data_IF_002491220679
#
_entry.id   IF_002491220679
#
_cell.length_a   1.000
_cell.length_b   1.000
_cell.length_c   1.000
_cell.angle_alpha   90.00
_cell.angle_beta   90.00
_cell.angle_gamma   90.00
#
_symmetry.space_group_name_H-M   'P 1'
#
loop_
_entity.id
_entity.type
_entity.pdbx_description
1 polymer ?
#
# COMPACT_ATOMS: atom_id res chain seq x y z
N UNK A 1 10.69 -7.28 -7.53
CA UNK A 1 9.23 -7.64 -7.61
C UNK A 1 8.83 -6.83 -8.66
N UNK A 2 8.69 -7.02 -10.07
CA UNK A 2 7.54 -6.65 -10.75
C UNK A 2 5.95 -7.08 -11.24
N UNK A 3 5.26 -6.50 -10.73
CA UNK A 3 3.97 -7.47 -10.56
C UNK A 3 3.25 -6.28 -10.82
N UNK A 4 1.96 -6.85 -12.31
CA UNK A 4 0.93 -5.42 -12.74
C UNK A 4 -0.39 -6.17 -11.48
N UNK A 5 -0.60 -4.74 -11.05
CA UNK A 5 -1.93 -4.76 -9.88
C UNK A 5 -3.18 -3.86 -10.25
N UNK A 6 -4.00 -4.58 -9.64
CA UNK A 6 -5.58 -3.70 -9.58
C UNK A 6 -4.92 -2.36 -8.80
N UNK A 7 -5.57 -1.48 -9.25
CA UNK A 7 -5.29 0.34 -8.75
C UNK A 7 -7.03 0.76 -8.42
N UNK A 8 -6.69 2.00 -7.62
CA UNK A 8 -8.01 3.00 -7.87
C UNK A 8 -8.91 3.10 -8.57
N UNK A 9 -10.50 2.55 -8.31
CA UNK A 9 -11.55 3.55 -9.29
C UNK A 9 -11.18 4.35 -9.89
N UNK A 10 -10.33 5.66 -9.69
CA UNK A 10 -10.47 6.52 -10.02
C UNK A 10 -8.68 7.12 -10.73
N UNK A 11 -9.05 5.89 -11.22
CA UNK A 11 -7.07 6.07 -11.65
C UNK A 11 -6.22 5.83 -11.03
N UNK A 12 -4.70 6.72 -11.17
CA UNK A 12 -3.29 7.20 -10.74
C UNK A 12 -3.41 8.66 -10.97
N UNK A 13 -3.17 8.99 -9.91
CA UNK A 13 -2.82 10.81 -9.35
C UNK A 13 -1.33 10.98 -8.57
N UNK A 14 -0.46 12.28 -9.23
CA UNK A 14 0.00 12.53 -8.27
C UNK A 14 -0.09 13.50 -7.28
N UNK A 15 -1.52 13.60 -7.26
CA UNK A 15 -2.26 14.83 -6.71
C UNK A 15 -3.40 14.36 -6.32
N UNK A 16 -3.70 13.12 -5.80
CA UNK A 16 -4.45 12.71 -5.47
C UNK A 16 -5.37 13.06 -4.01
N UNK A 17 -6.64 13.21 -3.66
CA UNK A 17 -7.43 13.51 -2.76
C UNK A 17 -8.02 12.49 -1.91
N UNK A 18 -8.31 12.78 -0.47
CA UNK A 18 -9.22 11.71 0.24
C UNK A 18 -10.64 11.53 -0.69
N UNK A 19 -10.78 10.53 0.02
CA UNK A 19 -12.25 10.06 -1.20
C UNK A 19 -12.18 10.05 -3.30
N UNK A 20 -11.26 10.39 -3.44
CA UNK A 20 -11.14 10.51 -4.96
C UNK A 20 -11.07 9.00 -5.67
N UNK A 21 -10.91 8.28 -5.27
CA UNK A 21 -10.54 6.76 -5.58
C UNK A 21 -8.72 6.75 -5.98
N UNK A 22 -8.22 7.42 -6.21
CA UNK A 22 -7.14 7.58 -6.91
C UNK A 22 -5.63 6.08 -6.08
N UNK A 23 -5.07 6.19 -6.68
CA UNK A 23 -4.09 5.41 -6.45
C UNK A 23 -2.50 5.91 -6.88
N UNK A 24 -2.18 7.11 -5.64
CA UNK A 24 -0.93 7.54 -5.53
C UNK A 24 0.25 7.04 -6.76
N UNK A 25 1.10 8.55 -7.44
CA UNK A 25 1.90 8.35 -8.05
C UNK A 25 3.27 8.29 -6.93
N UNK A 26 4.33 8.11 -6.78
CA UNK A 26 5.52 8.18 -6.38
C UNK A 26 6.25 6.89 -5.39
N UNK A 27 7.14 7.32 -4.94
CA UNK A 27 8.04 6.41 -3.98
C UNK A 27 8.01 7.03 -2.46
N UNK A 28 7.92 5.33 -2.06
CA UNK A 28 7.63 5.53 -0.58
C UNK A 28 8.30 4.37 -0.18
N UNK A 29 9.30 4.65 1.07
CA UNK A 29 9.54 3.37 1.98
C UNK A 29 8.68 2.79 2.28
N UNK A 30 8.44 1.39 2.64
CA UNK A 30 7.30 0.65 3.16
C UNK A 30 7.40 0.59 4.51
N UNK A 31 6.31 -0.08 5.31
CA UNK A 31 6.33 -0.11 6.69
C UNK A 31 5.17 -1.15 7.14
N UNK A 32 5.22 -1.12 8.32
CA UNK A 32 3.78 -1.79 8.78
C UNK A 32 3.42 -3.42 7.69
N UNK A 33 3.83 -4.22 8.22
CA UNK A 33 3.19 -5.84 7.39
C UNK A 33 2.32 -6.02 8.58
N UNK A 34 1.18 -6.59 7.54
CA UNK A 34 0.11 -6.53 8.54
C UNK A 34 -0.65 -7.79 7.73
N UNK A 35 -1.63 -8.35 8.19
CA UNK A 35 -2.88 -9.19 7.86
C UNK A 35 -3.47 -9.94 8.72
N UNK A 36 -4.75 -10.86 8.12
CA UNK A 36 -5.99 -11.15 8.46
C UNK A 36 -5.38 -12.70 8.86
N UNK A 37 -4.43 -13.37 7.72
CA UNK A 37 -3.91 -14.31 8.03
C UNK A 37 -2.68 -14.40 8.87
N UNK A 38 -2.39 -15.49 9.74
CA UNK A 38 -0.64 -15.67 10.69
C UNK A 38 0.14 -15.38 9.66
N UNK A 39 1.48 -15.32 10.16
CA UNK A 39 2.80 -14.93 10.02
C UNK A 39 2.93 -16.51 9.11
N UNK A 40 3.47 -16.44 8.18
CA UNK A 40 4.68 -17.78 7.10
C UNK A 40 5.70 -17.54 7.51
N UNK A 41 6.45 -18.39 7.25
CA UNK A 41 7.72 -18.67 7.12
C UNK A 41 8.22 -17.98 6.50
N UNK A 42 9.67 -16.76 7.05
CA UNK A 42 10.28 -16.31 6.24
C UNK A 42 9.27 -14.30 6.29
N UNK A 43 8.16 -14.50 6.96
CA UNK A 43 7.57 -13.15 6.94
C UNK A 43 8.84 -12.45 7.86
N UNK A 44 8.23 -11.03 7.96
CA UNK A 44 9.14 -10.13 8.86
C UNK A 44 8.47 -10.25 10.52
N UNK A 45 9.62 -10.27 11.38
CA UNK A 45 9.33 -10.31 12.52
C UNK A 45 8.40 -9.36 13.63
N UNK A 46 8.19 -7.83 12.95
CA UNK A 46 7.47 -7.14 12.90
C UNK A 46 5.90 -7.50 12.15
N UNK A 47 5.56 -8.35 11.93
CA UNK A 47 4.37 -8.38 11.00
C UNK A 47 2.94 -8.60 11.86
N UNK A 48 2.24 -7.87 12.07
CA UNK A 48 0.72 -7.75 12.78
C UNK A 48 -0.31 -8.60 12.23
N UNK A 49 -0.71 -10.02 12.85
CA UNK A 49 -1.71 -10.63 12.68
C UNK A 49 -2.84 -9.78 13.24
N UNK A 50 -3.86 -9.16 12.41
CA UNK A 50 -5.27 -9.27 12.97
C UNK A 50 -6.10 -9.89 13.33
N UNK A 51 -6.74 -10.03 14.32
CA UNK A 51 -6.90 -11.14 14.99
C UNK A 51 -8.67 -10.17 15.42
N UNK A 52 -9.94 -10.84 14.74
CA UNK A 52 -11.14 -10.33 14.48
C UNK A 52 -11.44 -10.70 16.20
N UNK A 53 -11.04 -11.08 16.91
CA UNK A 53 -11.37 -11.09 18.63
C UNK A 53 -10.72 -10.84 19.64
N UNK A 54 -9.67 -10.61 19.49
CA UNK A 54 -8.46 -10.49 20.64
C UNK A 54 -8.20 -8.86 20.77
N UNK A 55 -8.44 -7.81 19.70
CA UNK A 55 -8.11 -6.34 19.68
C UNK A 55 -8.78 -5.90 18.12
N UNK A 56 -9.64 -4.93 18.60
CA UNK A 56 -10.19 -4.16 17.32
C UNK A 56 -8.91 -3.33 16.84
N UNK A 57 -8.12 -3.93 15.98
CA UNK A 57 -7.34 -3.22 14.72
C UNK A 57 -7.84 -2.16 14.23
N UNK A 58 -7.70 -1.22 13.99
CA UNK A 58 -7.96 -0.83 12.90
C UNK A 58 -6.73 0.50 12.52
N UNK A 59 -6.68 1.11 10.97
CA UNK A 59 -5.79 2.09 10.57
C UNK A 59 -6.30 3.38 10.79
N UNK A 60 -6.07 4.21 11.78
CA UNK A 60 -6.64 5.34 11.98
C UNK A 60 -6.25 6.85 11.11
N UNK A 61 -7.15 6.92 10.12
CA UNK A 61 -7.38 8.28 9.57
C UNK A 61 -6.56 9.51 9.77
N UNK A 62 -6.38 9.71 11.36
CA UNK A 62 -5.95 10.77 11.92
C UNK A 62 -4.31 11.06 12.05
N UNK A 63 -3.56 9.62 12.13
CA UNK A 63 -2.26 9.52 12.44
C UNK A 63 -1.70 8.81 11.07
N UNK A 64 -2.39 8.19 10.00
CA UNK A 64 -1.93 6.91 9.38
C UNK A 64 -1.05 5.53 9.91
N UNK A 65 -1.64 5.38 10.94
CA UNK A 65 -0.72 3.67 11.73
C UNK A 65 -2.24 3.19 12.38
N UNK A 66 -1.30 2.11 12.66
CA UNK A 66 -2.02 0.78 13.17
C UNK A 66 -2.44 0.91 14.33
N UNK A 67 -3.35 1.26 14.77
CA UNK A 67 -3.85 1.50 16.13
C UNK A 67 -4.73 0.41 16.83
N UNK A 68 -4.84 0.24 18.19
CA UNK A 68 -6.34 -0.57 18.50
C UNK A 68 -7.10 0.46 20.03
N UNK A 69 -8.41 0.12 19.36
CA UNK A 69 -8.76 1.43 20.43
C UNK A 69 -10.37 0.77 20.36
N UNK A 70 -11.08 1.62 21.36
CA UNK A 70 -12.34 1.42 21.84
C UNK A 70 -13.40 2.01 19.92
N UNK A 71 -14.81 1.57 20.39
CA UNK A 71 -16.07 1.48 18.90
C UNK A 71 -15.73 3.15 18.32
N UNK A 72 -15.31 3.94 19.68
CA UNK A 72 -15.73 5.43 19.12
C UNK A 72 -14.54 6.13 18.15
N UNK A 73 -13.24 5.60 18.19
CA UNK A 73 -11.88 5.66 18.08
C UNK A 73 -12.13 4.88 16.72
N UNK A 74 -12.98 3.46 16.47
CA UNK A 74 -12.49 2.99 15.41
C UNK A 74 -13.80 3.72 13.79
N UNK A 75 -14.51 4.47 14.20
CA UNK A 75 -15.03 5.12 13.29
C UNK A 75 -14.22 6.05 12.39
N UNK A 76 -12.93 6.89 12.67
CA UNK A 76 -12.01 7.12 12.03
C UNK A 76 -11.06 6.68 11.71
N UNK A 77 -11.50 5.11 10.65
CA UNK A 77 -10.31 4.96 10.43
C UNK A 77 -10.89 3.67 9.26
N UNK A 78 -10.17 2.55 8.88
CA UNK A 78 -9.66 1.03 8.26
C UNK A 78 -10.16 0.14 8.86
N UNK A 79 -11.23 -0.34 9.20
CA UNK A 79 -11.66 -1.33 10.12
C UNK A 79 -11.34 -2.65 9.58
N UNK A 80 -10.52 -3.38 9.83
CA UNK A 80 -9.14 -4.00 9.49
C UNK A 80 -8.98 -5.63 10.08
N UNK A 81 -10.17 -5.75 11.04
CA UNK A 81 -11.06 -6.73 11.95
C UNK A 81 -11.83 -7.02 11.51
N UNK A 82 -13.00 -6.23 10.43
CA UNK A 82 -14.30 -6.67 9.89
C UNK A 82 -13.77 -7.61 9.01
N UNK A 83 -15.22 -8.87 8.79
CA UNK A 83 -15.20 -9.97 7.37
C UNK A 83 -14.58 -9.54 6.56
N UNK A 84 -15.65 -7.68 6.08
CA UNK A 84 -15.03 -8.24 4.81
C UNK A 84 -13.71 -7.65 4.25
N UNK A 85 -12.67 -7.10 5.47
CA UNK A 85 -11.27 -7.10 4.95
C UNK A 85 -11.08 -8.36 4.93
N UNK A 86 -11.09 -9.59 5.28
CA UNK A 86 -10.58 -11.08 5.75
C UNK A 86 -9.99 -11.45 4.46
N UNK A 87 -10.45 -11.16 3.54
CA UNK A 87 -9.89 -11.49 2.02
C UNK A 87 -8.74 -10.60 0.87
N UNK A 88 -9.39 -9.19 1.59
CA UNK A 88 -8.49 -8.24 0.76
C UNK A 88 -7.00 -7.69 1.51
N UNK A 89 -7.30 -8.06 3.01
CA UNK A 89 -5.68 -7.97 4.05
C UNK A 89 -5.76 -8.96 4.40
N UNK A 90 -5.70 -10.19 3.25
CA UNK A 90 -5.15 -11.71 4.23
C UNK A 90 -3.53 -11.50 4.38
N UNK A 91 -2.98 -10.81 3.75
CA UNK A 91 -1.59 -10.15 3.39
C UNK A 91 -1.98 -8.24 3.30
N UNK A 92 -0.75 -8.10 3.47
CA UNK A 92 -0.83 -6.07 3.50
C UNK A 92 0.50 -5.89 3.98
N UNK A 93 1.16 -4.32 3.39
CA UNK A 93 2.13 -3.63 3.57
C UNK A 93 1.54 -2.47 3.17
N UNK A 94 1.98 -1.63 4.58
CA UNK A 94 1.52 -0.15 4.13
C UNK A 94 2.85 0.43 2.87
N UNK A 95 2.41 0.90 2.17
CA UNK A 95 2.88 2.05 1.12
C UNK A 95 4.17 3.08 1.23
N UNK A 96 3.19 3.17 3.36
CA UNK A 96 4.54 4.53 3.50
C UNK A 96 3.73 5.98 3.00
N UNK A 97 2.64 5.98 2.06
CA UNK A 97 2.06 7.15 1.17
C UNK A 97 1.29 8.01 2.84
N UNK A 98 1.97 9.13 2.77
CA UNK A 98 1.19 10.67 3.50
C UNK A 98 1.46 10.23 4.94
N UNK A 99 2.69 9.47 5.78
CA UNK A 99 3.19 9.04 6.98
C UNK A 99 3.74 9.76 7.57
N UNK A 100 5.21 10.28 6.95
CA UNK A 100 5.85 10.92 8.36
C UNK A 100 5.63 12.37 7.75
N UNK A 101 5.02 12.99 6.56
CA UNK A 101 4.95 14.67 6.22
C UNK A 101 3.23 14.59 6.07
N UNK A 102 2.52 13.70 7.26
CA UNK A 102 1.27 13.87 6.84
C UNK A 102 0.64 15.65 6.42
N UNK A 103 -0.16 15.21 5.01
CA UNK A 103 -0.69 16.33 4.72
C UNK A 103 -2.32 16.01 4.50
N UNK A 104 -3.05 16.90 5.19
CA UNK A 104 -4.64 16.51 5.50
C UNK A 104 -5.15 16.87 4.36
N UNK A 105 -6.08 15.91 4.42
CA UNK A 105 -6.93 15.63 2.96
C UNK A 105 -6.60 14.96 1.35
N UNK A 106 -5.01 14.61 1.95
CA UNK A 106 -4.56 13.66 0.80
C UNK A 106 -5.10 12.00 0.89
N UNK A 107 -5.50 11.62 2.02
CA UNK A 107 -5.78 10.55 2.51
C UNK A 107 -4.74 9.40 2.79
N UNK A 108 -5.87 8.58 3.72
CA UNK A 108 -4.88 7.60 4.56
C UNK A 108 -4.94 5.96 4.53
N UNK A 109 -4.26 5.07 4.92
CA UNK A 109 -4.89 3.70 4.71
C UNK A 109 -4.79 3.08 3.67
N UNK A 110 -3.59 3.62 2.56
CA UNK A 110 -3.40 3.28 1.41
C UNK A 110 -1.98 2.23 1.39
N UNK A 111 -2.75 0.56 1.35
CA UNK A 111 -1.98 -0.40 1.49
C UNK A 111 -1.29 -1.18 0.09
N UNK A 112 -0.55 -2.05 0.03
CA UNK A 112 -0.46 -3.29 -1.05
C UNK A 112 -0.77 -4.58 -0.35
N UNK A 113 -2.16 -4.91 -1.06
CA UNK A 113 -2.40 -6.31 -0.70
C UNK A 113 -2.97 -7.09 -1.38
N UNK A 114 -3.79 -8.02 -0.58
CA UNK A 114 -4.21 -9.07 -1.71
C UNK A 114 -5.39 -8.61 -2.34
N UNK A 115 -5.32 -9.29 -3.85
CA UNK A 115 -6.82 -9.00 -4.74
C UNK A 115 -7.97 -9.89 -4.05
N UNK A 116 -9.21 -9.50 -4.09
CA UNK A 116 -10.14 -10.36 -3.90
C UNK A 116 -10.66 -10.31 -5.12
N UNK A 117 -11.13 -11.86 -5.08
CA UNK A 117 -12.06 -12.16 -6.15
C UNK A 117 -13.06 -11.43 -7.08
N UNK A 118 -13.20 -11.09 -8.14
CA UNK A 118 -14.59 -10.16 -8.68
C UNK A 118 -13.85 -8.87 -8.42
N UNK A 119 -13.25 -7.88 -7.52
CA UNK A 119 -13.01 -6.74 -8.04
C UNK A 119 -11.86 -6.21 -8.78
N UNK A 120 -12.80 -5.25 -10.23
CA UNK A 120 -11.94 -4.81 -10.80
C UNK A 120 -10.84 -4.00 -10.78
N UNK A 121 -11.24 -2.70 -9.12
CA UNK A 121 -10.02 -1.65 -8.94
C UNK A 121 -10.44 -2.05 -7.38
N UNK A 122 -9.76 -0.60 -6.86
CA UNK A 122 -9.87 -0.40 -5.03
C UNK A 122 -10.18 1.15 -5.02
N UNK A 123 -10.05 1.00 -3.46
CA UNK A 123 -10.29 2.86 -3.36
C UNK A 123 -8.76 3.32 -3.44
N UNK A 124 -7.98 3.16 -4.09
CA UNK A 124 -6.32 4.10 -4.02
C UNK A 124 -5.49 3.39 -3.38
N UNK A 125 -5.66 2.14 -2.69
CA UNK A 125 -4.64 0.50 -2.98
C UNK A 125 -4.31 -0.02 -4.12
N UNK A 126 -3.10 -0.72 -4.00
CA UNK A 126 -2.74 -1.53 -5.18
C UNK A 126 -3.02 -2.96 -4.86
N UNK A 127 -3.86 -3.94 -5.36
CA UNK A 127 -4.11 -5.45 -5.24
C UNK A 127 -3.31 -6.03 -5.98
N UNK A 128 -2.62 -7.42 -5.77
CA UNK A 128 -1.46 -7.59 -6.39
C UNK A 128 -2.14 -9.58 -5.80
N UNK A 129 -1.90 -10.25 -6.47
CA UNK A 129 -1.92 -11.70 -5.84
C UNK A 129 -1.19 -12.13 -4.87
N UNK A 130 -2.05 -12.67 -3.81
CA UNK A 130 -1.84 -13.39 -2.87
C UNK A 130 -0.47 -13.88 -2.56
N UNK A 131 -0.47 -14.94 -3.42
CA UNK A 131 1.35 -15.61 -3.52
C UNK A 131 2.67 -14.28 -3.90
N UNK A 132 2.13 -13.91 -4.85
CA UNK A 132 3.01 -12.26 -5.07
C UNK A 132 3.23 -11.42 -3.49
N UNK A 133 2.19 -11.15 -3.19
CA UNK A 133 2.23 -10.39 -1.56
C UNK A 133 2.93 -11.35 -0.82
N UNK A 134 2.80 -12.30 -0.35
CA UNK A 134 3.50 -12.88 0.12
C UNK A 134 5.27 -12.71 -0.06
N UNK A 135 5.67 -13.29 -1.20
CA UNK A 135 7.12 -13.20 -1.98
C UNK A 135 6.92 -11.65 -1.46
N UNK A 136 6.37 -10.49 -1.36
CA UNK A 136 6.73 -8.95 -1.12
C UNK A 136 7.12 -9.36 0.29
N UNK A 137 6.46 -9.73 1.20
CA UNK A 137 6.94 -10.06 2.48
C UNK A 137 7.98 -10.58 3.25
N UNK A 138 8.28 -11.43 1.89
CA UNK A 138 9.44 -12.23 2.64
C UNK A 138 10.62 -11.07 1.93
N UNK A 139 10.47 -10.44 0.86
CA UNK A 139 12.02 -9.56 0.40
C UNK A 139 11.68 -8.61 1.22
N UNK A 140 10.26 -8.12 2.24
CA UNK A 140 10.46 -6.83 3.08
C UNK A 140 11.09 -7.30 4.52
N UNK A 141 11.31 -8.82 4.92
CA UNK A 141 11.69 -9.16 5.84
C UNK A 141 13.27 -9.00 5.80
N UNK A 142 14.01 -8.99 4.80
CA UNK A 142 15.33 -8.83 4.93
C UNK A 142 15.85 -7.47 4.54
N UNK A 143 15.34 -6.64 5.17
CA UNK A 143 16.01 -5.16 5.40
C UNK A 143 14.79 -3.89 4.92
N UNK A 144 13.40 -4.49 4.72
CA UNK A 144 12.57 -3.35 4.49
C UNK A 144 12.68 -2.89 2.79
N UNK A 145 11.66 -2.31 2.68
CA UNK A 145 12.11 -2.31 0.93
C UNK A 145 11.16 -0.62 0.79
N UNK A 146 11.36 0.10 -0.70
CA UNK A 146 10.70 1.02 -0.75
C UNK A 146 9.35 0.12 -2.13
N UNK A 147 8.40 0.88 -2.36
CA UNK A 147 7.46 1.20 -3.37
C UNK A 147 7.56 2.18 -4.02
N UNK A 148 7.60 1.70 -5.44
CA UNK A 148 7.18 2.89 -6.59
C UNK A 148 5.89 2.52 -6.99
N UNK A 149 5.08 3.52 -7.45
CA UNK A 149 3.61 3.35 -8.13
C UNK A 149 4.05 4.14 -9.27
N UNK A 150 3.57 3.61 -9.83
CA UNK A 150 3.24 4.35 -11.45
C UNK A 150 2.52 3.88 -12.51
N UNK A 151 1.84 4.64 -13.85
CA UNK A 151 0.75 3.70 -14.60
C UNK A 151 2.30 3.08 -15.64
N UNK A 152 1.40 2.19 -16.12
CA UNK A 152 2.02 0.83 -17.08
C UNK A 152 2.93 1.51 -18.08
N UNK A 153 3.87 1.83 -18.27
CA UNK A 153 4.34 2.07 -19.68
C UNK A 153 5.15 3.60 -19.40
N UNK A 154 4.98 3.92 -18.10
CA UNK A 154 5.33 5.20 -17.92
C UNK A 154 6.43 5.31 -16.95
N UNK A 155 7.02 4.19 -15.82
CA UNK A 155 7.31 3.82 -15.00
C UNK A 155 9.02 4.62 -15.03
N UNK A 156 9.34 4.38 -16.26
CA UNK A 156 10.83 4.59 -16.27
C UNK A 156 10.97 5.97 -16.85
N UNK A 157 10.07 6.71 -17.35
CA UNK A 157 9.89 8.15 -17.70
C UNK A 157 9.90 9.22 -16.28
N UNK A 158 9.10 8.58 -15.41
CA UNK A 158 8.81 8.91 -14.11
C UNK A 158 9.86 9.01 -13.12
N UNK A 159 10.77 7.74 -12.73
CA UNK A 159 11.55 7.67 -12.35
C UNK A 159 13.09 7.47 -13.17
N UNK A 160 13.06 7.52 -14.00
CA UNK A 160 14.38 7.24 -14.80
C UNK A 160 14.58 5.55 -14.85
N UNK A 161 15.66 5.17 -15.17
CA UNK A 161 16.04 3.84 -15.26
C UNK A 161 16.42 3.63 -13.96
N UNK A 162 15.89 2.70 -12.77
CA UNK A 162 16.90 1.94 -11.92
C UNK A 162 17.90 1.54 -12.69
N UNK A 163 18.90 1.55 -11.78
CA UNK A 163 19.86 0.76 -11.86
C UNK A 163 19.72 -0.52 -11.18
N UNK A 164 20.29 -1.44 -11.46
CA UNK A 164 20.44 -2.94 -10.83
C UNK A 164 20.61 -2.94 -9.51
N UNK A 165 21.42 -1.81 -9.13
CA UNK A 165 22.22 -1.91 -7.95
C UNK A 165 21.39 -1.47 -6.75
N UNK A 166 20.33 -0.61 -6.75
CA UNK A 166 19.29 -0.52 -5.87
C UNK A 166 19.44 0.72 -4.79
N UNK A 167 20.04 1.38 -5.14
CA UNK A 167 20.04 2.74 -4.76
C UNK A 167 19.25 3.51 -5.44
N UNK A 168 18.10 3.65 -4.61
CA UNK A 168 17.68 5.11 -5.16
C UNK A 168 18.25 6.05 -5.25
N UNK A 169 18.72 6.79 -6.41
CA UNK A 169 19.34 8.24 -6.29
C UNK A 169 18.63 9.39 -5.08
N UNK A 170 19.32 9.37 -4.35
CA UNK A 170 19.36 10.49 -2.73
C UNK A 170 19.18 12.09 -3.99
N UNK A 171 17.62 11.96 -4.73
CA UNK A 171 16.94 13.03 -5.67
C UNK A 171 15.84 13.62 -4.91
N UNK A 172 15.32 14.73 -5.03
CA UNK A 172 14.11 15.01 -4.36
C UNK A 172 12.87 14.65 -5.51
N UNK A 173 12.29 13.92 -5.81
CA UNK A 173 11.39 13.19 -6.23
C UNK A 173 10.47 14.14 -6.64
N UNK A 174 10.40 14.94 -7.75
CA UNK A 174 9.23 15.69 -8.28
C UNK A 174 7.91 15.03 -8.69
N UNK A 175 7.09 14.84 -8.06
CA UNK A 175 6.15 14.10 -8.55
C UNK A 175 5.91 14.52 -10.28
N UNK A 176 5.15 13.80 -11.01
CA UNK A 176 4.66 14.29 -12.62
C UNK A 176 3.47 15.33 -12.43
N UNK A 177 3.45 16.50 -13.33
CA UNK A 177 2.24 17.74 -13.19
C UNK A 177 1.08 17.12 -14.43
N UNK A 178 1.43 16.03 -14.66
CA UNK A 178 0.24 15.83 -15.49
C UNK A 178 -0.60 14.23 -15.45
N UNK A 179 -2.01 14.23 -15.66
CA UNK A 179 -3.01 13.28 -15.52
C UNK A 179 -2.22 12.23 -16.09
N UNK A 180 -1.94 10.97 -16.06
CA UNK A 180 -2.09 9.96 -16.95
C UNK A 180 -2.83 8.66 -16.54
N UNK A 181 -2.68 7.71 -17.80
CA UNK A 181 -3.74 7.34 -18.09
C UNK A 181 -3.65 5.64 -17.20
N UNK A 182 -4.79 4.95 -17.59
CA UNK A 182 -5.11 3.93 -16.66
C UNK A 182 -4.56 2.52 -16.47
N UNK A 183 -3.65 2.31 -16.55
CA UNK A 183 -2.66 1.17 -16.23
C UNK A 183 -1.49 1.16 -15.25
N UNK A 184 -1.38 0.15 -14.34
CA UNK A 184 -0.38 0.33 -13.01
C UNK A 184 0.62 -0.65 -12.99
N UNK A 185 1.67 -0.32 -13.25
CA UNK A 185 3.01 -1.36 -12.94
C UNK A 185 3.67 -0.81 -11.34
N UNK A 186 3.40 -1.91 -10.37
CA UNK A 186 3.97 -1.80 -9.04
C UNK A 186 5.71 -2.39 -9.39
N UNK A 187 6.98 -1.48 -9.16
CA UNK A 187 7.74 -2.23 -9.46
C UNK A 187 8.52 -2.50 -7.77
N UNK A 188 8.78 -3.41 -7.66
CA UNK A 188 9.40 -3.70 -6.10
C UNK A 188 10.84 -4.01 -6.49
N UNK A 189 11.93 -3.11 -5.68
CA UNK A 189 13.58 -3.09 -5.95
C UNK A 189 13.20 -4.28 -5.00
#
# INVERSE_FOLDING_TARGET
IQSAGVYGYGGMSAKRQSGDGTTPIGLWKTDTPFGRNAAEEGFPPDYTHIQAEAKRQYWSDRTNRLESADKAAEQKGEKLWEDWAKNIYAYALNTGFNKDNRQPGTGSALFLHCTSNGKPSTAGCVAIQPEAMKAVLRQYAKGGMYIAQAPEGQFEQIYGAFSESGAAAKGEFKAPTKELPATATVVLP
#
